data_IF_025161865901
#
_entry.id   IF_025161865901
#
_cell.length_a   1.000
_cell.length_b   1.000
_cell.length_c   1.000
_cell.angle_alpha   90.00
_cell.angle_beta   90.00
_cell.angle_gamma   90.00
#
_symmetry.space_group_name_H-M   'P 1'
#
loop_
_entity.id
_entity.type
_entity.pdbx_description
1 polymer ?
#
# COMPACT_ATOMS: atom_id res chain seq x y z
N UNK A 1 -3.31 -1.86 38.95
CA UNK A 1 -4.04 -3.43 38.61
C UNK A 1 -4.58 -3.75 39.14
N UNK A 2 -6.50 -4.12 38.83
CA UNK A 2 -7.90 -4.36 39.25
C UNK A 2 -8.19 -5.83 38.52
N UNK A 3 -8.59 -6.45 39.12
CA UNK A 3 -8.95 -7.79 38.80
C UNK A 3 -10.32 -7.98 38.45
N UNK A 4 -11.18 -8.36 37.51
CA UNK A 4 -12.60 -8.76 37.31
C UNK A 4 -12.93 -9.46 38.70
N UNK A 5 -14.34 -9.28 38.75
CA UNK A 5 -15.26 -10.21 38.92
C UNK A 5 -16.25 -10.32 37.99
N UNK A 6 -16.92 -11.92 37.89
CA UNK A 6 -18.22 -12.03 37.01
C UNK A 6 -18.56 -13.71 38.11
N UNK A 7 -19.48 -14.21 37.93
CA UNK A 7 -20.92 -14.13 37.63
C UNK A 7 -21.95 -14.34 38.90
N UNK A 8 -23.16 -15.12 38.49
CA UNK A 8 -24.75 -15.28 37.77
C UNK A 8 -25.77 -15.35 38.18
N UNK A 9 -26.57 -15.81 37.92
CA UNK A 9 -28.06 -15.83 36.92
C UNK A 9 -29.10 -15.51 37.13
N UNK A 10 -30.05 -15.38 36.52
CA UNK A 10 -31.37 -16.46 36.47
C UNK A 10 -33.27 -15.67 36.27
N UNK A 11 -33.58 -16.07 34.75
CA UNK A 11 -34.94 -16.43 34.83
C UNK A 11 -35.32 -15.14 33.89
N UNK A 12 -36.28 -15.15 32.87
CA UNK A 12 -36.90 -15.96 32.69
C UNK A 12 -38.06 -16.08 31.33
N UNK A 13 -38.29 -17.55 30.89
CA UNK A 13 -39.00 -17.25 29.52
C UNK A 13 -40.76 -16.91 30.00
N UNK A 14 -41.08 -16.38 28.92
CA UNK A 14 -41.91 -17.32 28.25
C UNK A 14 -43.12 -17.72 27.27
N UNK A 15 -43.59 -19.08 26.87
CA UNK A 15 -44.10 -19.44 25.57
C UNK A 15 -45.19 -18.68 25.10
N UNK A 16 -44.99 -18.86 24.09
CA UNK A 16 -46.28 -18.54 23.27
C UNK A 16 -46.84 -19.31 21.99
N UNK A 17 -47.20 -20.33 22.35
CA UNK A 17 -47.58 -21.49 21.34
C UNK A 17 -48.46 -20.48 20.18
N UNK A 18 -48.36 -21.18 18.73
CA UNK A 18 -49.18 -20.96 17.58
C UNK A 18 -48.64 -21.33 16.61
N UNK A 19 -48.51 -22.85 16.08
CA UNK A 19 -48.94 -23.28 14.36
C UNK A 19 -50.13 -24.18 14.46
N UNK A 20 -50.93 -24.16 13.37
CA UNK A 20 -50.36 -24.76 12.17
C UNK A 20 -50.89 -23.91 10.39
N UNK A 21 -50.81 -24.80 9.22
CA UNK A 21 -50.25 -25.19 8.63
C UNK A 21 -50.22 -24.61 7.09
N UNK A 22 -48.99 -24.85 6.32
CA UNK A 22 -49.08 -25.48 4.86
C UNK A 22 -49.64 -24.03 3.32
N UNK A 23 -48.51 -24.06 2.54
CA UNK A 23 -49.23 -23.02 1.98
C UNK A 23 -48.04 -22.88 0.98
N UNK A 24 -46.81 -23.49 -0.32
CA UNK A 24 -45.75 -22.95 -1.00
C UNK A 24 -44.98 -22.26 -0.85
N UNK A 25 -43.99 -22.58 -0.73
CA UNK A 25 -42.70 -22.25 -2.10
C UNK A 25 -42.77 -21.27 -2.23
N UNK A 26 -41.49 -20.19 -2.31
CA UNK A 26 -40.35 -20.72 -3.09
C UNK A 26 -39.57 -19.35 -2.54
N UNK A 27 -37.78 -19.36 -2.76
CA UNK A 27 -36.71 -18.77 -2.51
C UNK A 27 -36.29 -17.77 -1.03
N UNK A 28 -35.22 -18.24 -0.85
CA UNK A 28 -34.49 -18.44 0.15
C UNK A 28 -32.87 -17.09 0.40
N UNK A 29 -32.65 -16.65 1.30
CA UNK A 29 -31.44 -16.73 1.47
C UNK A 29 -31.31 -14.65 1.11
N UNK A 30 -29.78 -14.48 1.76
CA UNK A 30 -30.23 -14.30 3.54
C UNK A 30 -29.13 -12.22 3.45
N UNK A 31 -30.03 -11.80 4.66
CA UNK A 31 -29.08 -10.59 4.67
C UNK A 31 -28.16 -10.24 4.10
N UNK A 32 -28.36 -8.73 3.91
CA UNK A 32 -26.60 -7.66 3.63
C UNK A 32 -26.50 -8.14 4.72
N UNK A 33 -25.56 -9.20 5.29
CA UNK A 33 -24.32 -9.21 5.73
C UNK A 33 -23.47 -7.69 6.03
N UNK A 34 -22.77 -7.57 6.87
CA UNK A 34 -22.10 -7.19 7.19
C UNK A 34 -20.71 -7.70 5.99
N UNK A 35 -20.39 -7.15 5.04
CA UNK A 35 -19.16 -7.17 4.49
C UNK A 35 -18.21 -6.26 4.97
N UNK A 36 -17.32 -7.29 6.20
CA UNK A 36 -16.24 -7.60 6.66
C UNK A 36 -16.02 -8.53 5.86
N UNK A 37 -14.62 -8.44 4.95
CA UNK A 37 -13.58 -8.96 4.21
C UNK A 37 -14.21 -8.85 3.04
N UNK A 38 -13.26 -9.10 2.04
CA UNK A 38 -11.99 -9.71 1.53
C UNK A 38 -11.33 -8.92 0.28
N UNK A 39 -10.08 -9.50 0.66
CA UNK A 39 -8.87 -8.80 0.01
C UNK A 39 -8.41 -7.74 -0.12
N UNK A 40 -7.07 -7.62 1.53
CA UNK A 40 -6.07 -8.46 1.08
C UNK A 40 -5.49 -8.62 -0.68
N UNK A 41 -4.99 -7.10 -0.61
CA UNK A 41 -4.21 -6.79 -2.32
C UNK A 41 -2.93 -7.57 -1.92
N UNK A 42 -2.86 -9.35 -2.20
CA UNK A 42 -1.87 -9.96 -1.81
C UNK A 42 -0.97 -9.34 -2.70
N UNK A 43 0.34 -8.72 -1.89
CA UNK A 43 0.81 -7.74 -2.65
C UNK A 43 1.29 -7.70 -4.08
N UNK A 44 0.33 -7.10 -5.38
CA UNK A 44 0.01 -7.29 -6.33
C UNK A 44 1.42 -6.99 -6.97
N UNK A 45 1.81 -8.08 -7.85
CA UNK A 45 3.44 -8.94 -8.17
C UNK A 45 3.97 -7.75 -8.56
N UNK A 46 4.80 -7.23 -8.16
CA UNK A 46 5.47 -5.72 -8.47
C UNK A 46 5.29 -5.38 -9.60
N UNK A 47 3.93 -4.83 -10.08
CA UNK A 47 4.23 -4.25 -11.69
C UNK A 47 5.00 -3.60 -12.37
N UNK A 48 6.23 -3.90 -12.98
CA UNK A 48 6.91 -2.67 -13.40
C UNK A 48 6.44 -2.04 -14.38
N UNK A 49 5.60 -2.69 -15.45
CA UNK A 49 4.77 -1.49 -15.86
C UNK A 49 4.06 0.00 -15.24
N UNK A 50 3.59 -0.44 -14.39
CA UNK A 50 3.37 0.43 -12.68
C UNK A 50 4.10 1.42 -11.77
N UNK A 51 5.07 0.59 -11.91
CA UNK A 51 6.83 1.20 -11.36
C UNK A 51 7.09 2.42 -12.32
N UNK A 52 7.38 1.95 -13.76
CA UNK A 52 8.00 2.84 -14.63
C UNK A 52 7.14 4.06 -14.92
N UNK A 53 6.01 4.00 -14.82
CA UNK A 53 5.12 5.46 -14.93
C UNK A 53 5.33 5.89 -13.64
N UNK A 54 4.99 5.16 -12.67
CA UNK A 54 5.31 6.23 -11.02
C UNK A 54 6.37 6.58 -11.18
N UNK A 55 7.41 6.21 -11.41
CA UNK A 55 9.14 6.47 -11.52
C UNK A 55 8.98 7.80 -12.59
N UNK A 56 8.38 7.75 -14.16
CA UNK A 56 8.32 8.80 -15.08
C UNK A 56 7.41 10.11 -14.36
N UNK A 57 6.38 9.78 -13.55
CA UNK A 57 5.10 11.03 -12.75
C UNK A 57 5.93 11.67 -11.60
N UNK A 58 6.97 10.71 -10.98
CA UNK A 58 8.12 11.36 -9.84
C UNK A 58 9.25 12.22 -10.89
N UNK A 59 9.19 12.10 -11.46
CA UNK A 59 10.51 12.95 -12.70
C UNK A 59 9.93 13.90 -13.48
N UNK A 60 8.80 13.79 -13.83
CA UNK A 60 7.91 15.40 -14.49
C UNK A 60 9.12 16.09 -13.79
N UNK A 61 9.03 17.20 -15.10
CA UNK A 61 10.05 18.38 -14.72
C UNK A 61 11.49 18.80 -14.18
N UNK A 62 11.81 17.29 -13.59
CA UNK A 62 13.43 17.58 -14.05
C UNK A 62 13.89 18.15 -15.41
N UNK A 63 14.20 19.21 -15.24
CA UNK A 63 15.33 19.38 -16.44
C UNK A 63 16.39 19.03 -16.30
N UNK A 64 16.76 18.53 -17.40
CA UNK A 64 18.42 17.53 -17.23
C UNK A 64 19.61 18.71 -16.95
N UNK A 65 19.53 20.23 -17.74
CA UNK A 65 19.86 20.67 -17.28
C UNK A 65 20.85 21.64 -16.28
N UNK A 66 20.09 21.40 -15.28
CA UNK A 66 20.06 21.92 -14.17
C UNK A 66 21.09 20.44 -13.15
N UNK A 67 22.08 20.26 -12.47
CA UNK A 67 23.06 19.93 -11.40
C UNK A 67 22.13 20.04 -10.15
N UNK A 68 21.38 20.70 -9.69
CA UNK A 68 20.61 20.70 -8.58
C UNK A 68 19.30 19.81 -8.89
N UNK A 69 18.87 20.33 -10.12
CA UNK A 69 17.33 19.48 -10.80
C UNK A 69 17.53 17.71 -10.98
N UNK A 70 18.90 17.35 -11.16
CA UNK A 70 19.20 16.18 -11.75
C UNK A 70 19.50 15.39 -10.29
N UNK A 71 20.17 15.66 -9.13
CA UNK A 71 20.29 15.80 -8.08
C UNK A 71 18.87 15.35 -7.42
N UNK A 72 18.01 16.10 -6.72
CA UNK A 72 16.90 15.88 -6.86
C UNK A 72 16.32 15.02 -7.38
N UNK A 73 15.90 14.78 -8.72
CA UNK A 73 15.46 13.62 -9.65
C UNK A 73 16.05 12.47 -9.02
N UNK A 74 17.37 12.44 -9.03
CA UNK A 74 17.68 11.07 -8.57
C UNK A 74 17.32 10.61 -6.78
N UNK A 75 16.94 11.49 -6.18
CA UNK A 75 16.66 11.07 -4.70
C UNK A 75 15.09 10.76 -4.97
N UNK A 76 14.39 11.44 -5.87
CA UNK A 76 12.57 11.18 -6.18
C UNK A 76 12.93 9.24 -6.58
N UNK A 77 13.59 9.39 -7.65
CA UNK A 77 14.05 7.91 -8.48
C UNK A 77 14.03 6.74 -7.52
N UNK A 78 15.24 6.93 -6.62
CA UNK A 78 15.30 6.15 -5.46
C UNK A 78 14.02 5.77 -4.33
N UNK A 79 13.70 7.17 -4.04
CA UNK A 79 12.30 6.90 -2.84
C UNK A 79 11.23 6.12 -3.63
N UNK A 80 11.01 6.73 -5.03
CA UNK A 80 9.83 5.61 -5.66
C UNK A 80 10.04 4.43 -5.74
N UNK A 81 11.34 3.87 -6.14
CA UNK A 81 11.63 2.02 -6.14
C UNK A 81 11.67 1.75 -4.84
N UNK A 82 12.04 2.58 -3.70
CA UNK A 82 12.46 1.79 -2.50
C UNK A 82 11.00 1.58 -1.94
N UNK A 83 9.93 2.53 -2.00
CA UNK A 83 8.52 2.67 -1.49
C UNK A 83 7.61 1.57 -2.43
N UNK A 84 8.22 1.43 -3.63
CA UNK A 84 7.32 0.04 -4.43
C UNK A 84 7.99 -1.23 -4.15
N UNK A 85 9.22 -1.49 -3.93
CA UNK A 85 9.66 -2.27 -3.21
C UNK A 85 8.91 -2.98 -1.71
N UNK A 86 9.56 -2.13 -0.72
CA UNK A 86 8.61 -2.12 0.46
C UNK A 86 8.07 -1.66 1.33
N UNK A 87 7.43 -0.69 0.57
CA UNK A 87 6.01 -0.06 0.87
C UNK A 87 5.96 1.34 1.68
N UNK A 88 4.97 1.91 1.93
CA UNK A 88 5.25 3.14 2.59
C UNK A 88 5.61 3.23 3.90
N UNK A 89 5.71 2.18 4.64
CA UNK A 89 6.45 1.79 6.21
C UNK A 89 7.91 2.17 6.09
N UNK A 90 8.86 2.21 5.19
CA UNK A 90 9.89 1.87 4.99
C UNK A 90 10.37 3.46 5.45
N UNK A 91 9.45 4.21 5.02
CA UNK A 91 9.99 5.43 5.34
C UNK A 91 9.47 5.95 7.23
N UNK A 92 9.40 5.11 7.84
CA UNK A 92 9.64 5.31 9.57
C UNK A 92 10.90 4.71 9.98
N UNK A 93 11.66 4.55 8.90
CA UNK A 93 13.39 3.81 9.45
C UNK A 93 13.99 5.01 10.02
N UNK A 94 14.69 5.67 10.66
CA UNK A 94 15.41 6.47 10.93
C UNK A 94 16.51 6.33 10.05
N UNK A 95 16.93 5.80 9.41
CA UNK A 95 18.22 5.59 8.10
C UNK A 95 17.60 6.22 7.19
N UNK A 96 16.18 6.24 6.54
CA UNK A 96 15.16 6.58 5.26
C UNK A 96 15.93 7.51 4.49
N UNK A 97 16.65 8.69 5.48
CA UNK A 97 16.65 9.82 4.08
C UNK A 97 18.37 9.53 4.09
N UNK A 98 19.09 9.05 4.73
CA UNK A 98 20.63 8.66 4.39
C UNK A 98 20.53 7.43 3.64
N UNK A 99 19.97 6.58 3.45
CA UNK A 99 20.11 5.43 2.39
C UNK A 99 19.54 6.00 1.06
N UNK A 100 18.23 6.67 1.03
CA UNK A 100 18.04 7.37 -0.22
C UNK A 100 18.94 8.15 -0.58
N UNK A 101 20.11 9.04 -0.18
CA UNK A 101 20.69 9.68 -0.41
C UNK A 101 22.16 8.88 -0.93
N UNK A 102 23.09 8.29 -0.18
CA UNK A 102 23.44 7.10 -0.14
C UNK A 102 23.67 6.59 -1.38
N UNK A 103 22.12 5.70 -1.51
CA UNK A 103 21.74 5.51 -2.76
C UNK A 103 22.12 6.06 -4.34
N UNK A 104 21.54 7.41 -4.21
CA UNK A 104 21.57 8.58 -4.84
C UNK A 104 22.69 8.52 -5.57
N UNK A 105 23.90 8.89 -4.48
CA UNK A 105 25.06 9.00 -4.65
C UNK A 105 26.01 8.16 -5.37
N UNK A 106 25.33 6.32 -5.24
CA UNK A 106 26.10 5.56 -5.77
C UNK A 106 25.65 5.69 -7.86
N UNK A 107 24.85 5.51 -7.73
CA UNK A 107 24.08 6.42 -9.10
C UNK A 107 24.98 7.36 -9.79
N UNK A 108 25.39 8.37 -8.78
CA UNK A 108 26.01 9.50 -9.67
C UNK A 108 27.59 9.07 -9.79
N UNK A 109 28.29 7.99 -8.39
CA UNK A 109 29.48 7.59 -8.78
C UNK A 109 29.87 6.83 -9.85
N UNK A 110 29.13 6.04 -10.54
CA UNK A 110 29.17 4.96 -11.44
C UNK A 110 28.98 5.95 -13.00
N UNK A 111 29.69 6.39 -13.82
CA UNK A 111 29.45 7.12 -15.16
C UNK A 111 28.80 6.23 -15.86
N UNK A 112 28.93 5.37 -16.14
CA UNK A 112 27.41 4.74 -17.19
C UNK A 112 25.96 5.15 -16.56
N UNK A 113 25.91 4.54 -15.18
CA UNK A 113 24.25 4.52 -14.69
C UNK A 113 24.25 6.26 -14.65
N UNK A 114 25.04 7.08 -14.74
CA UNK A 114 24.74 8.92 -14.43
C UNK A 114 24.34 8.61 -16.07
N UNK A 115 24.89 8.66 -16.95
CA UNK A 115 24.52 8.74 -18.25
C UNK A 115 23.28 7.88 -18.65
N UNK A 116 23.59 7.04 -18.32
CA UNK A 116 21.91 6.18 -18.43
C UNK A 116 20.94 7.04 -17.92
N UNK A 117 20.78 7.64 -16.62
CA UNK A 117 19.56 8.01 -16.06
C UNK A 117 19.57 9.68 -16.47
N UNK A 118 20.52 10.32 -17.49
CA UNK A 118 20.38 11.51 -18.15
C UNK A 118 19.51 11.24 -19.46
N UNK A 119 19.83 10.53 -19.76
CA UNK A 119 19.45 9.98 -20.99
C UNK A 119 18.13 9.45 -20.81
N UNK A 120 17.63 8.99 -19.55
CA UNK A 120 16.70 8.80 -19.30
C UNK A 120 15.59 10.14 -19.11
N UNK A 121 15.81 10.59 -18.15
CA UNK A 121 15.46 12.28 -18.31
C UNK A 121 14.55 13.18 -20.02
N UNK A 122 15.76 12.89 -20.44
CA UNK A 122 15.80 13.17 -21.51
C UNK A 122 14.57 12.79 -22.28
N UNK A 123 14.54 11.25 -22.53
CA UNK A 123 12.99 10.90 -22.78
C UNK A 123 11.36 10.71 -22.38
N UNK A 124 11.38 11.25 -21.09
CA UNK A 124 10.23 12.09 -20.44
C UNK A 124 9.82 12.98 -20.95
#
# INVERSE_FOLDING_TARGET
MSISRVPPPMHALPARLAEPPDGRTQVAKPASRHVVADGEDAPARHDLPALKRAVAAALVGAAPDSRDTITAARQRLVRTVLLWEYGPEIREHPEWQSMVESAADAIDRQPEQRAAFERFLATL
#
